data_IF_743703522850
#
_entry.id   IF_743703522850
#
_cell.length_a   1.000
_cell.length_b   1.000
_cell.length_c   1.000
_cell.angle_alpha   90.00
_cell.angle_beta   90.00
_cell.angle_gamma   90.00
#
_symmetry.space_group_name_H-M   'P 1'
#
loop_
_entity.id
_entity.type
_entity.pdbx_description
1 polymer ?
#
# COMPACT_ATOMS: atom_id res chain seq x y z
N UNK A 1 23.85 15.36 -13.20
CA UNK A 1 22.63 15.98 -13.43
C UNK A 1 21.86 16.42 -12.64
N UNK A 2 20.77 17.50 -13.17
CA UNK A 2 19.86 17.76 -11.63
C UNK A 2 19.14 16.38 -11.12
N UNK A 3 19.20 15.85 -10.27
CA UNK A 3 18.28 15.35 -9.37
C UNK A 3 17.58 15.82 -8.60
N UNK A 4 17.04 15.40 -7.56
CA UNK A 4 15.78 15.60 -6.82
C UNK A 4 15.64 14.57 -5.79
N UNK A 5 16.32 15.15 -4.84
CA UNK A 5 16.28 14.30 -3.62
C UNK A 5 14.98 14.03 -2.85
N UNK A 6 14.60 12.89 -1.95
CA UNK A 6 13.36 13.10 -0.81
C UNK A 6 13.82 14.42 0.24
N UNK A 7 14.84 14.46 0.22
CA UNK A 7 14.82 15.82 1.28
C UNK A 7 14.91 17.20 0.36
N UNK A 8 15.00 17.42 -0.57
CA UNK A 8 14.41 18.58 -1.81
C UNK A 8 13.13 18.90 -2.01
N UNK A 9 12.08 17.78 -1.82
CA UNK A 9 10.67 17.60 -1.60
C UNK A 9 10.28 17.92 -0.78
N UNK A 10 10.84 17.48 0.64
CA UNK A 10 10.57 17.83 2.14
C UNK A 10 10.20 19.24 1.96
N UNK A 11 11.01 20.01 1.53
CA UNK A 11 11.11 21.61 1.56
C UNK A 11 10.21 22.14 0.44
N UNK A 12 10.27 21.78 -0.59
CA UNK A 12 8.79 22.13 -1.35
C UNK A 12 7.29 22.02 -0.79
N UNK A 13 7.29 20.63 -0.08
CA UNK A 13 5.98 20.46 0.76
C UNK A 13 5.73 21.51 2.00
N UNK A 14 6.88 21.54 2.94
CA UNK A 14 6.69 22.61 4.28
C UNK A 14 6.02 23.65 3.03
N UNK A 15 6.55 24.21 2.27
CA UNK A 15 5.62 25.40 1.29
C UNK A 15 4.47 25.24 0.96
N UNK A 16 4.13 24.05 0.34
CA UNK A 16 2.82 23.41 0.35
C UNK A 16 1.72 23.51 1.49
N UNK A 17 2.40 23.07 2.70
CA UNK A 17 1.55 22.70 4.20
C UNK A 17 1.47 24.38 4.53
N UNK A 18 2.19 25.76 4.31
CA UNK A 18 2.15 26.92 4.61
C UNK A 18 0.95 27.48 4.06
N UNK A 19 0.57 27.21 2.50
CA UNK A 19 0.10 28.10 1.47
C UNK A 19 -1.41 27.51 0.98
N UNK A 20 -1.53 26.15 1.36
CA UNK A 20 -2.39 25.86 0.01
C UNK A 20 -4.23 25.27 1.08
N UNK A 21 -5.20 26.08 0.51
CA UNK A 21 -6.37 26.22 1.40
C UNK A 21 -6.93 24.86 1.99
N UNK A 22 -6.71 24.14 1.04
CA UNK A 22 -7.14 22.99 1.62
C UNK A 22 -6.20 22.11 2.71
N UNK A 23 -5.39 22.32 2.92
CA UNK A 23 -4.67 21.87 4.10
C UNK A 23 -4.42 23.05 5.68
N UNK A 24 -5.09 23.86 5.47
CA UNK A 24 -5.24 25.15 6.53
C UNK A 24 -5.60 24.28 8.06
N UNK A 25 -5.93 23.22 7.93
CA UNK A 25 -6.80 22.93 9.00
C UNK A 25 -5.22 22.03 9.89
N UNK A 26 -4.47 21.80 9.19
CA UNK A 26 -3.61 20.83 9.16
C UNK A 26 -2.33 21.86 10.22
N UNK A 27 -2.79 23.25 10.26
CA UNK A 27 -1.87 24.16 10.36
C UNK A 27 -1.24 24.25 11.99
N UNK A 28 -2.37 23.49 13.25
CA UNK A 28 -2.36 23.04 14.16
C UNK A 28 -1.50 22.10 14.55
N UNK A 29 -0.91 21.19 14.38
CA UNK A 29 -1.16 19.56 14.13
C UNK A 29 0.29 19.15 13.39
N UNK A 30 1.28 20.19 14.49
CA UNK A 30 2.83 20.03 13.50
C UNK A 30 3.31 18.26 13.47
N UNK A 31 2.48 17.38 14.05
CA UNK A 31 3.22 16.00 13.48
C UNK A 31 2.36 15.15 12.67
N UNK A 32 1.42 15.79 12.34
CA UNK A 32 0.22 15.45 11.11
C UNK A 32 0.57 16.23 9.85
N UNK A 33 1.54 17.59 10.19
CA UNK A 33 2.13 17.88 9.04
C UNK A 33 3.22 17.32 8.19
N UNK A 34 4.08 17.09 9.16
CA UNK A 34 4.99 16.27 9.05
C UNK A 34 5.19 15.00 9.00
N UNK A 35 4.14 13.85 8.77
CA UNK A 35 3.62 12.92 8.68
C UNK A 35 2.94 12.99 6.94
N UNK A 36 1.93 14.03 6.90
CA UNK A 36 1.48 14.47 5.46
C UNK A 36 2.53 14.13 4.76
N UNK A 37 3.38 15.29 4.14
CA UNK A 37 4.68 15.73 3.90
C UNK A 37 5.61 14.60 3.59
N UNK A 38 5.73 13.68 4.71
CA UNK A 38 6.75 12.55 4.58
C UNK A 38 5.72 11.17 3.21
N UNK A 39 4.55 11.46 4.11
CA UNK A 39 3.89 10.58 3.04
C UNK A 39 3.66 10.76 1.27
N UNK A 40 3.56 12.23 1.25
CA UNK A 40 3.58 12.94 0.35
C UNK A 40 4.86 12.51 -0.52
N UNK A 41 5.98 13.11 -0.06
CA UNK A 41 7.00 12.38 -0.80
C UNK A 41 7.61 11.23 -0.73
N UNK A 42 7.30 10.55 -0.11
CA UNK A 42 7.34 8.45 -0.31
C UNK A 42 6.08 8.39 -1.30
N UNK A 43 5.15 8.85 -1.47
CA UNK A 43 4.41 8.28 -2.60
C UNK A 43 4.95 8.69 -4.01
N UNK A 44 5.71 10.57 -3.66
CA UNK A 44 6.25 10.56 -5.26
C UNK A 44 7.39 9.79 -5.35
N UNK A 45 7.98 9.29 -4.48
CA UNK A 45 9.09 8.72 -4.76
C UNK A 45 8.51 6.95 -5.58
N UNK A 46 7.64 6.66 -4.62
CA UNK A 46 6.97 5.28 -5.36
C UNK A 46 6.98 5.31 -7.19
N UNK A 47 5.84 5.94 -7.31
CA UNK A 47 5.58 6.01 -8.59
C UNK A 47 6.59 6.66 -9.68
N UNK A 48 7.35 7.75 -9.13
CA UNK A 48 8.52 8.39 -10.24
C UNK A 48 9.90 8.26 -10.61
N UNK A 49 10.16 7.69 -9.35
CA UNK A 49 11.95 7.38 -8.95
C UNK A 49 12.06 5.76 -9.55
N UNK A 50 11.26 5.22 -10.14
CA UNK A 50 11.70 3.88 -10.92
C UNK A 50 12.87 3.05 -11.22
N UNK A 51 14.07 4.47 -11.44
CA UNK A 51 15.66 3.76 -11.45
C UNK A 51 15.77 3.48 -9.99
N UNK A 52 14.82 3.50 -8.59
CA UNK A 52 15.69 3.03 -7.43
C UNK A 52 16.83 3.71 -7.06
N UNK A 53 17.47 4.43 -7.48
CA UNK A 53 18.58 5.46 -7.13
C UNK A 53 18.52 6.49 -5.77
N UNK A 54 17.48 6.38 -5.23
CA UNK A 54 16.89 7.55 -4.33
C UNK A 54 16.72 9.02 -4.70
N UNK A 55 17.01 9.07 -6.00
CA UNK A 55 16.72 10.20 -6.83
C UNK A 55 16.54 10.68 -8.19
N UNK A 56 15.16 11.33 -7.71
CA UNK A 56 14.54 11.82 -9.62
C UNK A 56 15.24 12.62 -10.29
N UNK A 57 15.27 11.58 -11.55
CA UNK A 57 15.92 12.52 -12.58
C UNK A 57 15.34 13.28 -13.26
N UNK A 58 15.30 14.49 -13.99
CA UNK A 58 14.52 14.98 -15.07
C UNK A 58 13.71 14.37 -16.16
N UNK A 59 14.30 13.32 -16.08
CA UNK A 59 14.02 12.28 -17.32
C UNK A 59 12.90 11.66 -16.72
N UNK A 60 12.95 10.99 -15.43
CA UNK A 60 11.78 10.27 -14.73
C UNK A 60 10.39 11.27 -14.19
N UNK A 61 10.88 12.73 -13.53
CA UNK A 61 10.10 13.38 -13.68
C UNK A 61 8.79 14.03 -15.03
N UNK A 62 9.62 14.38 -15.90
CA UNK A 62 8.81 14.57 -17.14
C UNK A 62 8.46 12.89 -17.56
N UNK A 63 8.81 11.79 -17.54
CA UNK A 63 8.11 10.92 -18.31
C UNK A 63 6.71 10.68 -17.03
N UNK A 64 7.22 10.72 -15.97
CA UNK A 64 5.79 10.72 -15.12
C UNK A 64 5.17 11.82 -14.94
N UNK A 65 5.23 13.04 -15.57
CA UNK A 65 4.53 13.91 -15.58
C UNK A 65 3.91 15.13 -14.14
N UNK A 66 5.44 14.78 -13.55
CA UNK A 66 5.43 15.56 -12.01
C UNK A 66 4.88 16.80 -11.96
N UNK A 67 5.21 17.55 -12.75
CA UNK A 67 4.89 18.76 -13.07
C UNK A 67 3.52 19.14 -12.85
N UNK A 68 2.87 18.50 -13.83
CA UNK A 68 1.47 18.82 -13.81
C UNK A 68 0.21 18.48 -12.79
N UNK A 69 1.29 16.97 -11.97
CA UNK A 69 0.47 16.78 -10.91
C UNK A 69 1.09 18.30 -9.83
N UNK A 70 1.60 18.92 -9.55
CA UNK A 70 2.44 20.03 -8.81
C UNK A 70 1.36 21.15 -9.57
N UNK A 71 1.13 21.51 -10.43
CA UNK A 71 0.08 22.34 -11.24
C UNK A 71 -1.35 22.03 -10.85
N UNK A 72 -1.58 21.15 -10.73
CA UNK A 72 -3.26 20.60 -10.25
C UNK A 72 -3.63 21.12 -8.85
N UNK A 73 -2.23 20.90 -7.80
CA UNK A 73 -2.54 21.33 -6.52
C UNK A 73 -2.27 22.90 -6.58
N UNK A 74 -1.92 23.59 -7.85
CA UNK A 74 -1.67 25.55 -7.56
C UNK A 74 -3.64 26.01 -7.86
N UNK A 75 -3.96 24.72 -9.21
CA UNK A 75 -5.48 25.27 -9.17
C UNK A 75 -6.63 24.70 -8.58
N UNK A 76 -6.39 23.45 -7.53
CA UNK A 76 -7.66 22.90 -6.94
C UNK A 76 -7.75 23.53 -5.69
N UNK A 77 -8.58 24.04 -5.10
CA UNK A 77 -8.82 24.31 -3.97
C UNK A 77 -8.88 22.78 -2.83
N UNK A 78 -9.48 22.05 -3.50
CA UNK A 78 -9.80 20.44 -2.47
C UNK A 78 -8.57 20.13 -2.72
N UNK A 79 -7.95 19.69 -1.71
CA UNK A 79 -6.73 18.53 -2.12
C UNK A 79 -6.49 17.79 -2.44
N UNK A 80 -8.02 16.89 -2.18
CA UNK A 80 -7.92 15.11 -2.05
C UNK A 80 -9.12 15.17 -3.47
N UNK A 81 -8.90 15.98 -4.69
CA UNK A 81 -9.01 16.11 -6.04
C UNK A 81 -7.83 15.50 -6.60
N UNK A 82 -6.63 16.06 -6.58
CA UNK A 82 -5.11 15.76 -6.56
C UNK A 82 -4.68 14.55 -5.91
N UNK A 83 -5.51 13.01 -6.56
CA UNK A 83 -5.08 11.69 -5.56
C UNK A 83 -4.44 11.23 -6.02
N UNK A 84 -3.38 11.18 -6.78
CA UNK A 84 -1.84 10.76 -7.10
C UNK A 84 -1.02 10.69 -5.97
N UNK A 85 -1.03 11.78 -5.64
CA UNK A 85 0.13 12.08 -4.67
C UNK A 85 -0.50 12.54 -3.60
N UNK A 86 -1.40 14.03 -3.74
CA UNK A 86 -1.47 14.77 -2.71
C UNK A 86 -2.97 14.61 -1.56
N UNK A 87 -3.65 13.64 -2.40
CA UNK A 87 -4.64 13.26 -1.32
C UNK A 87 -4.59 13.02 0.16
N UNK A 88 -5.21 13.84 1.21
CA UNK A 88 -5.22 14.09 2.74
C UNK A 88 -5.98 12.60 2.82
N UNK A 89 -7.36 12.10 2.17
CA UNK A 89 -7.98 11.29 2.55
C UNK A 89 -6.85 9.95 2.35
N UNK A 90 -5.77 9.92 1.31
CA UNK A 90 -5.41 8.74 1.03
C UNK A 90 -3.78 8.81 2.43
N UNK A 91 -3.53 9.85 2.65
CA UNK A 91 -2.66 10.10 3.66
C UNK A 91 -3.29 9.42 4.91
N UNK A 92 -4.65 9.89 5.38
CA UNK A 92 -4.95 9.78 6.44
C UNK A 92 -5.33 8.04 6.47
N UNK A 93 -5.72 7.32 5.49
CA UNK A 93 -6.18 6.21 5.50
C UNK A 93 -4.58 5.44 5.83
N UNK A 94 -3.65 5.60 5.29
CA UNK A 94 -2.28 5.01 5.70
C UNK A 94 -1.36 5.54 6.90
N UNK A 95 -1.79 6.41 7.34
CA UNK A 95 -1.24 6.90 9.02
C UNK A 95 -2.41 5.56 9.95
N UNK A 96 -4.12 5.79 9.61
CA UNK A 96 -4.30 5.10 10.66
C UNK A 96 -4.39 3.38 10.20
N UNK A 97 -4.20 3.03 9.32
CA UNK A 97 -3.58 1.56 8.85
C UNK A 97 -2.63 1.30 10.03
N UNK A 98 -1.06 2.21 9.76
CA UNK A 98 0.09 2.22 10.52
C UNK A 98 -0.12 2.11 12.02
N UNK A 99 -1.26 2.92 12.19
CA UNK A 99 -1.22 3.11 13.95
C UNK A 99 -1.50 2.28 13.81
N UNK A 100 -3.03 1.41 13.58
CA UNK A 100 -3.57 0.35 13.61
C UNK A 100 -2.61 -1.12 14.02
N UNK A 101 -1.70 -0.79 13.29
CA UNK A 101 -0.48 -2.43 13.51
C UNK A 101 0.53 -1.86 14.46
N UNK A 102 0.91 -0.85 14.69
CA UNK A 102 1.71 -0.17 15.97
C UNK A 102 1.48 -0.38 16.82
N UNK A 103 0.55 -1.61 17.81
CA UNK A 103 -0.03 -1.43 18.62
C UNK A 103 0.74 -1.03 20.11
N UNK A 104 2.01 -1.39 20.01
CA UNK A 104 2.95 -0.46 20.86
C UNK A 104 3.35 0.74 21.10
N UNK A 105 3.11 1.30 19.87
CA UNK A 105 3.47 2.68 19.81
C UNK A 105 4.81 2.64 19.73
N UNK A 106 5.89 2.05 19.49
CA UNK A 106 7.20 2.44 19.09
C UNK A 106 7.90 3.04 18.06
N UNK A 107 7.19 3.05 17.20
CA UNK A 107 7.33 3.86 15.73
C UNK A 107 7.81 2.89 14.29
N UNK A 108 8.04 1.22 14.77
CA UNK A 108 8.27 0.85 14.13
C UNK A 108 6.75 -1.03 13.65
N UNK A 109 6.91 -1.08 12.38
CA UNK A 109 6.04 -2.56 12.66
C UNK A 109 6.90 -3.57 12.42
N UNK A 110 6.92 -4.46 13.75
CA UNK A 110 7.68 -5.78 13.24
C UNK A 110 7.00 -6.61 12.44
N UNK A 111 7.58 -7.94 11.96
CA UNK A 111 7.14 -9.24 11.62
C UNK A 111 5.81 -9.50 12.55
N UNK A 112 5.46 -9.73 13.24
CA UNK A 112 4.35 -10.09 14.02
C UNK A 112 3.38 -9.06 13.81
N UNK A 113 3.59 -7.81 14.00
CA UNK A 113 2.60 -6.89 13.07
C UNK A 113 1.84 -6.32 12.64
N UNK A 114 3.02 -6.58 11.10
CA UNK A 114 2.45 -7.10 9.98
C UNK A 114 2.01 -7.96 9.47
N UNK A 115 1.69 -9.62 9.70
CA UNK A 115 1.04 -10.50 10.11
C UNK A 115 -0.32 -10.58 10.35
N UNK A 116 -0.38 -9.34 11.39
CA UNK A 116 -1.60 -9.03 11.53
C UNK A 116 -2.51 -7.99 10.67
N UNK A 117 -1.89 -7.94 10.07
CA UNK A 117 -2.29 -7.12 8.77
C UNK A 117 -3.89 -7.78 7.71
N UNK A 118 -4.98 -7.29 7.44
CA UNK A 118 -5.76 -7.82 7.04
C UNK A 118 -6.53 -8.82 7.87
N UNK A 119 -6.23 -9.20 9.54
CA UNK A 119 -6.76 -10.18 9.89
C UNK A 119 -5.69 -11.33 8.89
N UNK A 120 -4.72 -11.32 9.40
CA UNK A 120 -3.88 -12.56 8.57
C UNK A 120 -3.67 -12.76 7.05
N UNK A 121 -3.86 -11.51 6.83
CA UNK A 121 -4.58 -12.19 5.04
C UNK A 121 -2.90 -12.39 4.35
N UNK A 122 -2.15 -12.17 4.92
CA UNK A 122 -0.57 -12.82 4.04
C UNK A 122 -0.11 -14.06 4.27
N UNK A 123 0.64 -14.37 4.13
CA UNK A 123 1.19 -15.68 4.30
C UNK A 123 2.85 -15.50 4.89
N UNK A 124 3.19 -16.02 5.67
CA UNK A 124 4.02 -15.76 7.16
C UNK A 124 5.64 -15.93 6.06
N UNK A 125 4.98 -16.75 4.72
CA UNK A 125 6.36 -17.12 3.89
C UNK A 125 6.66 -15.63 3.27
N UNK A 126 5.79 -14.98 2.57
CA UNK A 126 5.87 -13.39 2.08
C UNK A 126 6.07 -12.90 3.12
N UNK A 127 5.52 -12.38 4.42
CA UNK A 127 6.11 -11.29 5.58
C UNK A 127 7.75 -11.62 5.57
N UNK A 128 7.84 -12.46 5.83
CA UNK A 128 9.28 -12.80 6.20
C UNK A 128 10.36 -12.16 4.77
N UNK A 129 9.64 -12.83 3.61
CA UNK A 129 10.42 -12.14 2.15
C UNK A 129 10.49 -10.77 2.39
N UNK A 130 9.36 -9.78 2.87
CA UNK A 130 9.06 -8.78 2.90
C UNK A 130 10.04 -7.80 3.98
N UNK A 131 10.29 -8.46 4.02
CA UNK A 131 11.51 -7.85 5.74
C UNK A 131 12.75 -8.44 5.09
N UNK A 132 12.80 -9.09 4.78
CA UNK A 132 14.23 -9.48 3.95
C UNK A 132 14.82 -8.64 3.10
N UNK A 133 13.94 -8.90 1.85
CA UNK A 133 14.27 -8.14 0.16
C UNK A 133 13.24 -7.35 -0.02
N UNK A 134 12.29 -6.38 0.84
CA UNK A 134 11.27 -5.87 -0.08
C UNK A 134 12.28 -4.39 0.12
N UNK A 135 11.27 -3.49 -0.79
CA UNK A 135 11.82 -2.19 -0.93
C UNK A 135 12.20 -1.50 0.04
N UNK A 136 13.04 -1.17 0.38
CA UNK A 136 13.07 0.33 1.97
C UNK A 136 14.01 1.40 1.20
N UNK A 137 13.91 2.20 0.02
CA UNK A 137 14.25 3.16 -0.29
C UNK A 137 15.30 4.09 0.06
N UNK A 138 14.52 5.07 1.62
CA UNK A 138 15.29 5.45 2.91
C UNK A 138 16.36 4.93 3.31
N UNK A 139 16.37 4.06 3.50
CA UNK A 139 17.19 2.94 4.76
C UNK A 139 18.46 2.04 3.36
N UNK A 140 18.73 1.99 2.32
CA UNK A 140 19.38 1.49 1.33
C UNK A 140 20.71 1.26 2.03
N UNK A 141 20.68 -0.61 2.40
CA UNK A 141 22.11 -0.54 2.90
C UNK A 141 22.11 -0.67 4.26
N UNK A 142 20.94 -0.66 5.21
CA UNK A 142 21.00 -1.24 6.51
C UNK A 142 20.84 -2.68 6.80
N UNK A 143 21.70 -3.32 8.12
CA UNK A 143 21.99 -4.76 8.11
C UNK A 143 20.71 -5.08 8.48
N UNK A 144 20.26 -4.46 9.49
CA UNK A 144 18.76 -5.20 10.06
C UNK A 144 17.79 -4.38 9.52
N UNK A 145 17.08 -5.35 9.27
CA UNK A 145 16.05 -5.43 8.76
C UNK A 145 14.46 -6.07 9.29
N UNK A 146 14.82 -5.97 10.58
CA UNK A 146 13.46 -7.00 11.26
C UNK A 146 12.55 -5.66 11.74
N UNK A 147 12.81 -4.24 11.72
CA UNK A 147 12.01 -3.17 11.51
C UNK A 147 11.65 -2.39 10.61
N UNK A 148 10.01 -2.07 10.04
CA UNK A 148 9.46 -1.46 8.97
C UNK A 148 9.18 -0.32 9.18
N UNK A 149 9.40 1.11 8.76
CA UNK A 149 9.48 2.14 9.72
C UNK A 149 7.93 3.05 8.50
N UNK A 150 7.28 3.77 9.41
CA UNK A 150 6.33 4.58 8.51
C UNK A 150 6.58 4.48 7.12
N UNK A 151 7.64 5.58 6.35
CA UNK A 151 7.96 5.53 5.06
C UNK A 151 8.31 3.97 4.36
N UNK A 152 8.50 2.92 5.11
CA UNK A 152 8.67 1.62 4.51
C UNK A 152 7.18 0.91 4.43
N UNK A 153 6.52 1.07 5.57
CA UNK A 153 4.99 0.63 5.84
C UNK A 153 3.90 1.40 4.04
N UNK A 154 4.32 2.73 3.95
CA UNK A 154 4.05 2.84 2.61
C UNK A 154 4.13 2.33 1.30
N UNK A 155 5.14 1.95 1.15
CA UNK A 155 5.94 0.95 0.15
C UNK A 155 5.13 -0.32 -0.07
N UNK A 156 4.66 -0.74 1.44
CA UNK A 156 4.52 -2.13 1.39
C UNK A 156 3.21 -2.05 0.98
N UNK A 157 2.12 -0.84 1.54
CA UNK A 157 0.87 -0.64 1.44
C UNK A 157 0.28 -0.34 -0.16
N UNK A 158 1.27 0.47 -0.73
CA UNK A 158 0.73 0.63 -1.78
C UNK A 158 1.03 -0.39 -3.03
N UNK A 159 1.52 -1.35 -2.77
CA UNK A 159 2.55 -2.38 -3.28
C UNK A 159 1.17 -3.29 -3.14
N UNK A 160 0.42 -3.65 -1.76
CA UNK A 160 -0.41 -5.16 -1.36
C UNK A 160 -2.11 -4.43 -1.82
N UNK A 161 -1.85 -3.13 -2.31
CA UNK A 161 -3.55 -2.95 -2.14
C UNK A 161 -3.56 -2.93 -4.01
N UNK A 162 -2.49 -1.92 -4.78
CA UNK A 162 -2.69 -1.97 -6.09
C UNK A 162 -1.32 -2.88 -6.45
N UNK A 163 -1.72 -4.19 -6.44
CA UNK A 163 -0.86 -5.08 -7.43
C UNK A 163 -0.53 -5.14 -8.67
N UNK A 164 -1.15 -4.32 -9.47
CA UNK A 164 -1.40 -3.72 -10.49
C UNK A 164 -0.58 -2.62 -11.49
N UNK A 165 0.15 -1.87 -10.46
CA UNK A 165 1.48 -1.18 -11.23
C UNK A 165 2.42 -1.40 -10.95
N UNK A 166 3.54 -0.37 -11.69
CA UNK A 166 4.79 -1.05 -12.40
C UNK A 166 5.89 -1.26 -10.72
N UNK A 167 5.41 -0.62 -10.05
CA UNK A 167 6.52 -0.35 -8.17
C UNK A 167 5.93 -1.80 -7.60
N UNK A 168 4.57 -1.84 -7.61
CA UNK A 168 4.30 -3.17 -6.76
C UNK A 168 4.86 -4.15 -7.70
N UNK A 169 4.59 -4.68 -9.03
CA UNK A 169 5.18 -5.40 -9.74
C UNK A 169 7.21 -5.84 -9.58
N UNK A 170 7.40 -4.65 -9.09
CA UNK A 170 9.41 -4.74 -9.08
C UNK A 170 8.99 -5.40 -7.46
N UNK A 171 8.19 -5.10 -6.85
CA UNK A 171 8.24 -5.11 -5.23
C UNK A 171 7.94 -6.22 -4.88
N UNK A 172 6.96 -7.21 -5.68
CA UNK A 172 6.68 -8.86 -5.34
C UNK A 172 7.11 -9.59 -6.14
N UNK A 173 7.79 -8.91 -7.26
CA UNK A 173 8.74 -9.80 -8.09
C UNK A 173 9.87 -10.52 -7.05
N UNK A 174 10.83 -9.12 -6.67
CA UNK A 174 11.77 -9.28 -5.59
C UNK A 174 11.49 -10.37 -4.58
N UNK A 175 10.05 -10.11 -3.94
CA UNK A 175 10.18 -10.87 -2.89
C UNK A 175 9.58 -12.10 -3.29
N UNK A 176 9.06 -13.05 -4.19
CA UNK A 176 8.89 -13.43 -4.58
C UNK A 176 10.09 -14.72 -5.29
N UNK A 177 10.98 -13.41 -5.87
CA UNK A 177 12.51 -13.98 -6.60
C UNK A 177 13.19 -14.91 -5.37
N UNK A 178 12.97 -15.93 -4.87
CA UNK A 178 13.79 -16.71 -3.45
C UNK A 178 14.82 -17.08 -4.02
N UNK A 179 15.40 -17.07 -5.16
CA UNK A 179 16.86 -16.99 -5.23
C UNK A 179 17.59 -15.89 -5.37
N UNK A 180 17.03 -15.30 -5.72
CA UNK A 180 17.55 -13.77 -6.36
C UNK A 180 17.69 -13.80 -7.84
N UNK A 181 17.85 -14.59 -8.64
CA UNK A 181 18.54 -14.80 -9.76
C UNK A 181 17.44 -13.85 -10.95
N UNK A 182 16.71 -13.04 -10.43
CA UNK A 182 16.10 -12.58 -11.65
C UNK A 182 14.60 -13.05 -12.25
N UNK A 183 14.44 -14.83 -11.88
CA UNK A 183 13.89 -15.18 -12.53
C UNK A 183 12.84 -16.21 -11.57
N UNK A 184 11.35 -16.05 -11.61
CA UNK A 184 10.83 -16.67 -10.82
C UNK A 184 10.20 -18.11 -11.57
N UNK A 185 10.58 -19.17 -11.27
CA UNK A 185 10.51 -20.29 -11.84
C UNK A 185 9.44 -21.27 -10.61
N UNK A 186 8.63 -22.55 -10.72
CA UNK A 186 8.12 -22.46 -10.46
C UNK A 186 8.45 -23.65 -8.99
N UNK A 187 9.74 -23.77 -8.81
CA UNK A 187 10.47 -24.22 -7.70
C UNK A 187 9.69 -22.92 -6.28
N UNK A 188 10.28 -21.30 -6.37
CA UNK A 188 10.04 -20.09 -5.92
C UNK A 188 8.04 -20.09 -5.37
N UNK A 189 7.34 -20.42 -6.59
CA UNK A 189 6.31 -20.44 -6.68
C UNK A 189 5.73 -21.60 -5.50
N UNK A 190 6.01 -22.72 -5.69
CA UNK A 190 5.84 -23.81 -5.22
C UNK A 190 5.93 -23.63 -3.27
N UNK A 191 7.34 -22.78 -2.95
CA UNK A 191 7.45 -22.49 -1.82
C UNK A 191 6.40 -21.91 -0.82
N UNK A 192 6.03 -20.48 -1.77
CA UNK A 192 4.70 -20.16 -1.28
C UNK A 192 3.20 -20.56 -1.13
N UNK A 193 2.93 -21.12 -2.31
CA UNK A 193 1.84 -21.96 -2.60
C UNK A 193 1.54 -23.25 -1.79
N UNK A 194 2.50 -23.77 -1.40
CA UNK A 194 2.38 -24.74 -0.16
C UNK A 194 2.06 -24.69 1.25
N UNK A 195 2.31 -22.94 1.26
CA UNK A 195 1.78 -22.55 2.60
C UNK A 195 0.25 -21.82 2.26
N UNK A 196 -0.44 -21.61 1.46
CA UNK A 196 -1.17 -21.28 0.45
C UNK A 196 -1.99 -22.83 1.14
N UNK A 197 -1.73 -23.45 0.62
CA UNK A 197 -2.27 -25.05 0.46
C UNK A 197 -3.03 -25.23 1.73
N UNK A 198 -1.72 -25.17 2.60
CA UNK A 198 -2.07 -25.60 4.52
C UNK A 198 -3.39 -24.47 5.25
N UNK A 199 -3.34 -22.97 4.81
CA UNK A 199 -4.01 -22.23 5.14
C UNK A 199 -5.59 -22.53 4.67
N UNK A 200 -5.95 -22.96 3.54
CA UNK A 200 -7.17 -23.49 2.61
C UNK A 200 -7.77 -24.59 2.97
N UNK A 201 -6.67 -25.42 3.84
CA UNK A 201 -7.28 -26.66 4.07
C UNK A 201 -7.65 -26.54 5.41
N UNK A 202 -7.01 -25.88 6.43
CA UNK A 202 -7.10 -25.11 7.21
C UNK A 202 -8.47 -23.91 8.06
N UNK A 203 -9.24 -23.46 7.02
CA UNK A 203 -9.67 -22.67 6.83
C UNK A 203 -11.34 -23.86 6.53
N UNK A 204 -11.19 -24.78 5.56
CA UNK A 204 -11.99 -25.35 4.93
C UNK A 204 -12.48 -25.16 3.52
N UNK A 205 -11.21 -24.75 2.82
CA UNK A 205 -11.50 -24.37 1.78
C UNK A 205 -11.27 -25.23 0.63
N UNK A 206 -11.84 -25.66 -0.78
CA UNK A 206 -11.02 -26.79 -1.43
C UNK A 206 -9.84 -25.80 -1.90
N UNK A 207 -9.04 -27.08 -2.12
CA UNK A 207 -7.20 -26.84 -2.65
C UNK A 207 -7.02 -27.25 -3.84
N UNK A 208 -6.75 -26.13 -4.55
CA UNK A 208 -6.38 -26.25 -5.95
C UNK A 208 -5.09 -26.61 -6.24
N UNK A 209 -5.19 -27.76 -6.92
CA UNK A 209 -3.34 -28.74 -7.23
C UNK A 209 -2.29 -27.79 -7.74
N UNK A 210 -1.45 -27.53 -7.13
CA UNK A 210 -0.08 -26.54 -7.61
C UNK A 210 -0.16 -26.72 -9.02
N UNK A 211 -0.25 -27.87 -10.14
CA UNK A 211 0.31 -27.71 -11.25
C UNK A 211 -0.94 -27.02 -12.35
N UNK A 212 -2.17 -27.41 -11.81
CA UNK A 212 -3.37 -26.45 -12.61
C UNK A 212 -3.31 -24.91 -12.03
N UNK A 213 -2.81 -24.46 -11.10
CA UNK A 213 -2.11 -22.92 -11.11
C UNK A 213 -1.18 -22.54 -11.48
N UNK A 214 -0.41 -23.52 -11.70
CA UNK A 214 0.99 -22.97 -12.19
C UNK A 214 0.21 -23.04 -13.91
N UNK A 215 -0.05 -24.06 -14.53
CA UNK A 215 -0.66 -24.12 -15.68
C UNK A 215 -2.15 -23.29 -15.79
N UNK A 216 -2.27 -22.44 -15.18
CA UNK A 216 -3.72 -21.40 -15.05
C UNK A 216 -2.53 -19.87 -15.06
N UNK A 217 -1.53 -19.79 -14.38
CA UNK A 217 -0.69 -18.66 -14.65
C UNK A 217 0.24 -18.29 -16.03
N UNK A 218 0.85 -19.49 -15.89
CA UNK A 218 1.43 -19.21 -17.02
C UNK A 218 0.77 -18.94 -18.59
N UNK A 219 -0.24 -19.56 -18.92
CA UNK A 219 -1.28 -19.26 -19.43
C UNK A 219 -1.75 -17.73 -19.88
N UNK A 220 -2.02 -17.18 -18.45
CA UNK A 220 -2.17 -15.81 -18.30
C UNK A 220 -1.22 -15.28 -18.68
N UNK A 221 0.27 -15.64 -18.17
CA UNK A 221 1.03 -14.15 -17.91
C UNK A 221 1.98 -14.39 -19.33
N UNK A 222 1.90 -15.59 -19.95
CA UNK A 222 2.63 -16.66 -21.17
C UNK A 222 3.85 -15.75 -21.47
N UNK A 223 5.05 -16.04 -20.51
CA UNK A 223 6.36 -15.72 -20.30
C UNK A 223 6.93 -16.28 -21.57
N UNK A 224 7.69 -15.31 -21.99
CA UNK A 224 8.89 -15.29 -23.26
C UNK A 224 9.65 -17.08 -23.30
N UNK A 225 9.97 -17.15 -22.16
CA UNK A 225 10.70 -18.58 -21.51
C UNK A 225 9.69 -19.31 -20.74
N UNK A 226 8.94 -20.42 -21.39
CA UNK A 226 8.54 -21.54 -20.34
C UNK A 226 9.25 -21.81 -19.50
N UNK A 227 7.99 -21.82 -18.25
CA UNK A 227 8.44 -21.81 -16.78
C UNK A 227 9.54 -20.73 -16.42
N UNK A 228 9.89 -20.07 -16.93
CA UNK A 228 10.77 -18.68 -16.40
C UNK A 228 9.96 -17.22 -16.69
N UNK A 229 9.34 -16.97 -15.57
CA UNK A 229 8.66 -15.63 -15.27
C UNK A 229 9.31 -14.44 -15.38
N UNK A 230 9.77 -13.36 -16.00
CA UNK A 230 10.46 -12.40 -15.44
C UNK A 230 10.05 -11.26 -15.14
N UNK A 231 10.37 -10.07 -14.97
CA UNK A 231 10.12 -8.83 -14.42
C UNK A 231 9.21 -8.24 -16.06
N UNK A 232 10.63 -8.62 -16.97
CA UNK A 232 9.82 -8.14 -18.28
C UNK A 232 8.10 -8.66 -18.71
N UNK A 233 7.68 -9.71 -18.43
CA UNK A 233 6.93 -10.40 -18.29
C UNK A 233 5.57 -9.92 -17.92
N UNK A 234 5.56 -9.64 -16.28
CA UNK A 234 4.92 -9.12 -15.73
C UNK A 234 4.69 -7.70 -16.27
N UNK A 235 6.06 -6.80 -16.90
CA UNK A 235 5.88 -5.40 -16.81
C UNK A 235 5.05 -4.80 -18.25
N UNK A 236 4.53 -6.14 -19.42
CA UNK A 236 4.05 -5.97 -20.24
C UNK A 236 2.53 -5.33 -19.86
N UNK A 237 2.31 -4.57 -21.37
CA UNK A 237 1.03 -3.44 -21.69
C UNK A 237 -0.54 -4.25 -21.03
N UNK A 238 -0.77 -5.65 -21.66
CA UNK A 238 -1.43 -6.17 -22.01
C UNK A 238 -1.47 -6.94 -20.16
N UNK A 239 -0.04 -6.97 -19.59
CA UNK A 239 -0.38 -8.10 -18.31
C UNK A 239 -0.80 -7.66 -16.70
N UNK A 240 -0.01 -5.90 -16.89
CA UNK A 240 0.17 -5.27 -15.42
C UNK A 240 -0.77 -5.05 -14.56
N UNK A 241 -2.25 -5.26 -15.37
CA UNK A 241 -3.41 -5.32 -14.46
C UNK A 241 -3.93 -5.67 -14.14
N UNK A 242 -3.33 -7.16 -14.51
CA UNK A 242 -3.83 -8.96 -14.10
C UNK A 242 -3.23 -9.31 -13.20
N UNK A 243 -2.01 -9.34 -13.57
CA UNK A 243 -0.94 -10.20 -12.69
C UNK A 243 -1.05 -10.02 -11.87
N UNK A 244 -1.35 -9.43 -11.38
CA UNK A 244 -1.79 -9.10 -9.45
C UNK A 244 -2.51 -10.48 -8.61
N UNK A 245 -3.18 -10.97 -9.24
CA UNK A 245 -3.54 -12.36 -9.76
C UNK A 245 -2.98 -13.57 -8.89
N UNK A 246 -1.32 -13.08 -9.96
CA UNK A 246 -0.55 -14.27 -9.52
C UNK A 246 -0.05 -14.10 -7.92
N UNK A 247 0.18 -12.87 -7.77
CA UNK A 247 0.73 -13.08 -6.23
C UNK A 247 0.10 -13.05 -5.37
N UNK A 248 -1.37 -13.18 -5.40
CA UNK A 248 -2.53 -13.12 -4.84
C UNK A 248 -2.41 -14.66 -4.58
N UNK A 249 -2.95 -15.54 -5.45
CA UNK A 249 -2.63 -17.11 -5.47
C UNK A 249 -1.33 -17.33 -4.66
N UNK A 250 -0.31 -16.59 -4.37
CA UNK A 250 0.77 -17.37 -3.73
C UNK A 250 0.57 -17.01 -2.09
N UNK A 251 0.42 -15.63 -1.92
CA UNK A 251 0.32 -15.12 -0.63
C UNK A 251 -0.66 -14.49 -0.02
N UNK A 252 -1.45 -13.93 -0.94
CA UNK A 252 -3.20 -13.68 -0.53
C UNK A 252 -3.96 -14.22 -0.52
N UNK A 253 -4.46 -14.77 0.91
CA UNK A 253 -5.68 -16.09 0.89
C UNK A 253 -6.88 -15.36 0.62
N UNK A 254 -6.90 -14.24 0.76
CA UNK A 254 -8.50 -13.36 0.98
C UNK A 254 -8.40 -13.08 -0.26
N UNK A 255 -8.06 -12.37 -0.94
CA UNK A 255 -7.65 -12.04 -2.41
C UNK A 255 -7.78 -13.18 -3.52
N UNK A 256 -7.36 -14.22 -3.20
CA UNK A 256 -7.24 -15.60 -4.34
C UNK A 256 -8.38 -16.11 -4.32
N UNK A 257 -9.46 -16.48 -2.60
CA UNK A 257 -10.86 -17.01 -2.42
C UNK A 257 -11.96 -15.97 -3.18
N UNK A 258 -11.77 -14.60 -3.18
CA UNK A 258 -12.45 -13.85 -4.11
C UNK A 258 -12.68 -13.85 -5.18
N UNK A 259 -10.96 -14.11 -5.85
CA UNK A 259 -10.99 -14.28 -7.12
C UNK A 259 -11.97 -15.61 -7.79
N UNK A 260 -11.39 -16.46 -6.84
CA UNK A 260 -11.93 -18.51 -7.16
C UNK A 260 -13.52 -17.94 -7.35
N UNK A 261 -14.13 -17.27 -6.40
CA UNK A 261 -15.24 -16.81 -6.56
C UNK A 261 -16.11 -15.61 -6.86
N UNK A 262 -15.40 -15.24 -8.02
CA UNK A 262 -15.88 -13.67 -8.67
C UNK A 262 -17.00 -13.88 -9.46
N UNK A 263 -17.79 -13.01 -9.29
CA UNK A 263 -18.69 -13.27 -10.28
C UNK A 263 -18.92 -12.33 -11.82
N UNK A 264 -18.56 -12.91 -13.10
CA UNK A 264 -18.44 -12.19 -14.26
C UNK A 264 -19.20 -10.46 -13.96
N UNK A 265 -20.36 -10.23 -13.25
CA UNK A 265 -21.13 -9.58 -13.44
C UNK A 265 -20.59 -7.58 -12.45
N UNK A 266 -19.62 -8.72 -11.25
CA UNK A 266 -19.15 -7.42 -10.40
C UNK A 266 -17.57 -6.91 -11.41
N UNK A 267 -17.32 -7.58 -11.87
CA UNK A 267 -15.75 -7.15 -12.78
C UNK A 267 -16.18 -6.74 -14.13
N UNK A 268 -17.84 -6.18 -14.19
CA UNK A 268 -18.20 -5.34 -15.23
C UNK A 268 -18.23 -3.84 -14.22
N UNK A 269 -19.03 -3.97 -13.08
CA UNK A 269 -19.11 -2.57 -12.64
C UNK A 269 -17.66 -2.33 -12.21
N UNK A 270 -16.95 -3.01 -11.85
CA UNK A 270 -15.53 -2.34 -11.32
C UNK A 270 -14.91 -1.43 -12.32
N UNK A 271 -15.43 -1.55 -13.41
CA UNK A 271 -14.57 -1.18 -14.77
C UNK A 271 -15.58 0.24 -15.44
N UNK A 272 -16.58 0.45 -14.81
CA UNK A 272 -17.26 1.45 -14.84
C UNK A 272 -17.52 2.32 -13.87
N UNK A 273 -16.65 2.40 -12.85
CA UNK A 273 -16.30 3.35 -11.56
C UNK A 273 -15.91 4.21 -11.76
N UNK A 274 -15.57 5.16 -10.84
CA UNK A 274 -14.76 6.85 -11.19
C UNK A 274 -13.18 6.21 -10.85
N UNK A 275 -12.99 5.42 -10.20
CA UNK A 275 -11.70 5.48 -9.45
C UNK A 275 -10.57 4.81 -10.84
N UNK A 276 -9.62 5.66 -10.86
CA UNK A 276 -8.14 5.56 -11.61
C UNK A 276 -7.31 4.07 -11.41
N UNK A 277 -7.44 3.75 -10.03
CA UNK A 277 -6.16 2.59 -9.39
C UNK A 277 -7.05 1.66 -8.39
N UNK A 278 -6.70 1.02 -7.99
CA UNK A 278 -7.19 -0.18 -7.01
C UNK A 278 -6.78 0.82 -5.38
N UNK A 279 -5.61 0.93 -5.70
CA UNK A 279 -5.25 2.21 -4.53
C UNK A 279 -6.85 2.94 -4.06
N UNK A 280 -6.96 3.79 -5.24
CA UNK A 280 -7.93 4.89 -5.33
C UNK A 280 -9.29 4.17 -4.65
N UNK A 281 -9.30 2.93 -5.13
CA UNK A 281 -10.77 2.84 -4.75
C UNK A 281 -10.41 2.03 -2.99
N UNK A 282 -9.33 1.56 -3.00
CA UNK A 282 -9.33 0.93 -1.22
C UNK A 282 -9.53 1.97 -0.22
N UNK A 283 -8.28 3.06 -0.90
CA UNK A 283 -7.88 4.57 0.19
C UNK A 283 -10.08 5.04 0.26
N UNK A 284 -10.51 5.46 -1.06
CA UNK A 284 -11.57 5.85 -0.76
C UNK A 284 -12.81 4.73 0.21
N UNK A 285 -12.67 3.37 -0.03
CA UNK A 285 -13.40 2.66 0.80
C UNK A 285 -13.08 2.83 2.25
N UNK A 286 -11.96 2.74 2.43
CA UNK A 286 -11.59 2.44 3.83
C UNK A 286 -11.51 3.95 4.56
N UNK A 287 -11.15 4.93 4.28
CA UNK A 287 -11.62 6.42 4.62
C UNK A 287 -13.07 6.78 5.05
N UNK A 288 -14.06 5.95 3.99
CA UNK A 288 -15.36 6.05 4.70
C UNK A 288 -15.67 5.11 5.94
N UNK A 289 -15.25 4.34 5.52
CA UNK A 289 -15.04 2.87 7.02
C UNK A 289 -14.68 3.91 8.25
N UNK A 290 -13.69 4.44 8.40
CA UNK A 290 -12.81 5.30 9.31
C UNK A 290 -13.71 6.49 10.02
N UNK A 291 -13.96 7.29 8.68
CA UNK A 291 -15.29 8.51 9.11
C UNK A 291 -16.71 8.26 10.17
N UNK A 292 -16.85 6.91 9.67
CA UNK A 292 -18.06 6.15 9.81
C UNK A 292 -17.86 5.53 11.37
N UNK A 293 -17.07 5.26 11.67
CA UNK A 293 -16.35 4.89 13.25
C UNK A 293 -16.09 5.92 13.93
N UNK A 294 -15.28 7.07 13.53
CA UNK A 294 -15.63 8.26 14.20
C UNK A 294 -16.39 8.99 14.54
N UNK A 295 -17.76 9.04 13.54
CA UNK A 295 -18.63 9.41 13.97
C UNK A 295 -19.51 8.60 14.77
N UNK A 296 -19.53 7.47 14.64
CA UNK A 296 -20.39 6.82 15.85
C UNK A 296 -19.23 6.91 16.52
N UNK A 297 -18.63 6.44 17.46
CA UNK A 297 -17.54 7.08 18.66
C UNK A 297 -18.08 8.28 19.08
N UNK A 298 -18.03 9.69 18.22
CA UNK A 298 -18.36 10.77 19.02
C UNK A 298 -19.98 10.64 19.41
N UNK A 299 -20.86 10.09 18.59
CA UNK A 299 -22.16 10.01 18.96
C UNK A 299 -22.23 9.53 20.62
N UNK A 300 -21.59 7.97 20.58
CA UNK A 300 -21.82 7.10 21.64
C UNK A 300 -21.18 8.31 22.80
N UNK A 301 -20.23 8.57 22.66
CA UNK A 301 -19.70 10.00 23.55
C UNK A 301 -20.63 10.89 24.02
N UNK A 302 -21.64 11.68 23.20
CA UNK A 302 -22.51 12.30 23.36
C UNK A 302 -23.49 11.86 23.98
N UNK A 303 -23.77 11.01 24.13
CA UNK A 303 -24.90 10.10 24.44
C UNK A 303 -24.61 9.50 25.69
N UNK A 304 -23.66 8.65 25.74
CA UNK A 304 -23.12 8.84 27.39
C UNK A 304 -22.57 9.75 28.34
N UNK A 305 -22.28 11.28 27.61
CA UNK A 305 -22.65 12.54 28.79
C UNK A 305 -23.88 12.93 28.90
N UNK A 306 -24.77 12.15 28.14
CA UNK A 306 -26.44 12.64 28.37
C UNK A 306 -26.39 11.54 30.11
N UNK A 307 -26.07 10.48 30.23
CA UNK A 307 -26.70 9.41 31.30
C UNK A 307 -26.02 9.54 32.28
N UNK A 308 -24.63 10.24 32.32
CA UNK A 308 -23.81 10.70 33.72
C UNK A 308 -23.33 12.05 33.45
N UNK A 309 -24.44 12.73 34.26
CA UNK A 309 -23.72 14.20 34.87
C UNK A 309 -23.10 13.73 36.16
N UNK A 310 -21.65 13.65 36.24
CA UNK A 310 -20.95 14.14 37.34
C UNK A 310 -19.84 13.22 37.54
N UNK A 311 -18.65 13.54 36.79
CA UNK A 311 -17.30 13.03 37.74
C UNK A 311 -16.24 12.76 36.81
N UNK A 312 -15.24 13.90 36.93
CA UNK A 312 -13.46 13.89 36.00
C UNK A 312 -13.22 12.79 36.54
N UNK A 313 -12.98 12.04 35.73
CA UNK A 313 -11.38 11.15 35.35
C UNK A 313 -10.97 10.98 34.41
N UNK A 314 -10.49 11.34 33.80
CA UNK A 314 -9.11 11.73 32.56
C UNK A 314 -8.80 10.26 32.53
N UNK A 315 -9.06 9.51 32.03
CA UNK A 315 -8.21 8.13 31.21
C UNK A 315 -7.80 8.51 29.65
N UNK A 316 -6.65 8.67 29.65
CA UNK A 316 -6.06 8.83 28.49
C UNK A 316 -6.76 7.68 27.65
N UNK A 317 -7.17 7.53 27.14
CA UNK A 317 -7.41 6.86 25.36
C UNK A 317 -6.77 7.51 24.58
N UNK A 318 -5.38 6.65 24.24
CA UNK A 318 -4.84 7.26 23.04
C UNK A 318 -5.68 6.88 21.59
N UNK A 319 -6.28 7.54 21.81
CA UNK A 319 -7.19 7.51 20.08
C UNK A 319 -6.69 8.74 19.43
N UNK A 320 -6.45 8.11 18.59
CA UNK A 320 -6.24 8.99 17.13
C UNK A 320 -7.42 10.24 17.60
N UNK A 321 -6.41 11.70 18.19
CA UNK A 321 -7.06 12.74 18.13
C UNK A 321 -6.58 13.31 16.22
N UNK A 322 -8.23 12.63 15.85
CA UNK A 322 -8.21 12.93 14.25
C UNK A 322 -8.46 14.91 14.33
N UNK A 323 -7.70 15.62 13.35
CA UNK A 323 -7.92 16.95 13.31
C UNK A 323 -9.51 17.28 13.03
N UNK A 324 -10.39 16.70 12.43
CA UNK A 324 -11.23 17.14 12.76
C UNK A 324 -12.19 17.45 13.48
#
# INVERSE_FOLDING_TARGET
AETFTREDMMILLSELLLCHPGLQFLSKHGDFQEKYALTIATRIMYHVNMSRTGCITAKEARKYRLQESFQMVDEEEDINRVALYFSYEHFYVLYCRYWELDADHDGVISREDLLRYGNHRLSRAIVDRIFEVGERPSRKGETNRDKMHYDDFIYFMLSEEDKGNRSALQYWFTCVDVDGNSIVTPSDMRYFYDVQTARMESLGHDVVPFPDVLCQMSDMIKPETEAQITLKDLLRSDMIHVVGIVFDALFNLDKFIQFEQRDPFAERQKRDDPFDSDWDRFAYAEYNRLAQEEEAREEMELEGVSEWGYGSQQQNSGAIESPF
#
